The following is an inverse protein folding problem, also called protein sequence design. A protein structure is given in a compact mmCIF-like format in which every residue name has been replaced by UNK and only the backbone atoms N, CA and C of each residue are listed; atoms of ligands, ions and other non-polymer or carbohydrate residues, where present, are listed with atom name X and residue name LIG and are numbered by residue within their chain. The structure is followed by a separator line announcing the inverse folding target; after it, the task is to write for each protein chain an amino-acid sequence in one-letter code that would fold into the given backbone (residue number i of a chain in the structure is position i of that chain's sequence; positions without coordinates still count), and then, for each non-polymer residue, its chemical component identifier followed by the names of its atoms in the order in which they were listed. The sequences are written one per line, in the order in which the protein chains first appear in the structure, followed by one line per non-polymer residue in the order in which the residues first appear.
data_IF_130268921954
#
_entry.id   IF_130268921954
#
_cell.length_a   1.000
_cell.length_b   1.000
_cell.length_c   1.000
_cell.angle_alpha   90.00
_cell.angle_beta   90.00
_cell.angle_gamma   90.00
#
_symmetry.space_group_name_H-M   'P 1'
#
loop_
_entity.id
_entity.type
_entity.pdbx_description
1 polymer ?
#
# COMPACT_ATOMS: atom_id res chain seq x y z
N UNK A 1 15.57 16.11 -25.25
CA UNK A 1 14.37 16.80 -25.46
C UNK A 1 14.14 17.94 -24.21
N UNK A 2 13.21 18.88 -24.39
CA UNK A 2 13.45 19.71 -23.33
C UNK A 2 12.46 19.10 -21.92
N UNK A 3 13.70 19.43 -20.88
CA UNK A 3 13.05 18.92 -19.37
C UNK A 3 11.50 19.21 -18.86
N UNK A 4 11.17 20.49 -19.65
CA UNK A 4 9.94 21.10 -19.47
C UNK A 4 8.97 20.46 -20.24
N UNK A 5 8.86 20.13 -21.11
CA UNK A 5 8.57 19.22 -22.05
C UNK A 5 8.23 17.83 -21.77
N UNK A 6 9.18 16.88 -21.12
CA UNK A 6 9.63 15.81 -20.60
C UNK A 6 8.42 16.29 -19.92
N UNK A 7 8.66 16.71 -18.35
CA UNK A 7 7.91 16.63 -17.51
C UNK A 7 6.67 16.86 -17.64
N UNK A 8 5.56 17.66 -18.53
CA UNK A 8 4.50 18.05 -19.00
C UNK A 8 3.97 16.49 -20.04
N UNK A 9 4.99 15.47 -20.25
CA UNK A 9 4.54 14.36 -20.89
C UNK A 9 3.98 13.53 -20.13
N UNK A 10 4.90 13.69 -18.70
CA UNK A 10 5.47 12.74 -18.05
C UNK A 10 3.73 12.94 -16.98
N UNK A 11 3.41 14.39 -16.49
CA UNK A 11 2.13 14.34 -15.78
C UNK A 11 0.93 13.95 -17.11
N UNK A 12 0.80 13.86 -18.45
CA UNK A 12 -0.39 13.22 -18.86
C UNK A 12 -0.13 12.09 -19.10
N UNK A 13 1.13 11.68 -18.97
CA UNK A 13 1.30 9.83 -18.72
C UNK A 13 0.58 9.23 -17.26
N UNK A 14 1.18 9.78 -16.21
CA UNK A 14 0.51 9.24 -15.03
C UNK A 14 -1.19 9.73 -15.04
N UNK A 15 -1.21 10.72 -15.49
CA UNK A 15 -3.07 11.18 -15.33
C UNK A 15 -3.52 10.24 -16.01
N UNK A 16 -2.80 9.51 -17.21
CA UNK A 16 -4.02 8.78 -18.33
C UNK A 16 -3.58 7.08 -17.59
N UNK A 17 -2.89 6.48 -16.91
CA UNK A 17 -2.77 5.63 -16.04
C UNK A 17 -3.55 5.69 -14.69
N UNK A 18 -3.66 6.28 -13.90
CA UNK A 18 -4.93 6.90 -12.85
C UNK A 18 -4.12 6.08 -11.35
N UNK A 19 -5.00 5.09 -11.13
CA UNK A 19 -4.45 4.63 -9.84
C UNK A 19 -3.44 3.27 -10.19
N UNK A 20 -3.50 2.97 -11.41
CA UNK A 20 -2.59 1.55 -11.86
C UNK A 20 -0.79 2.16 -11.73
N UNK A 21 -1.02 3.43 -12.11
CA UNK A 21 0.33 3.98 -11.97
C UNK A 21 0.70 3.56 -12.90
N UNK A 22 2.09 3.93 -13.40
CA UNK A 22 3.59 3.56 -14.30
C UNK A 22 4.47 3.13 -13.76
N UNK A 23 5.43 2.63 -13.68
CA UNK A 23 6.36 1.83 -13.37
C UNK A 23 7.81 2.73 -14.16
N UNK A 24 8.47 2.27 -13.58
CA UNK A 24 10.11 3.29 -13.78
C UNK A 24 10.32 3.03 -15.19
N UNK A 25 10.34 1.29 -15.21
CA UNK A 25 11.09 1.05 -16.90
C UNK A 25 9.91 1.49 -17.91
N UNK A 26 8.57 1.01 -17.69
CA UNK A 26 7.91 1.49 -18.55
C UNK A 26 8.15 2.90 -19.23
N UNK A 27 8.47 4.00 -18.12
CA UNK A 27 8.28 5.38 -18.61
C UNK A 27 9.93 5.56 -19.53
N UNK A 28 10.87 4.93 -18.90
CA UNK A 28 12.01 4.69 -19.55
C UNK A 28 11.76 4.06 -21.41
N UNK A 29 11.19 3.47 -21.19
CA UNK A 29 10.51 2.70 -22.57
C UNK A 29 10.05 3.72 -23.40
N UNK A 30 9.03 4.40 -23.18
CA UNK A 30 8.12 4.79 -23.65
C UNK A 30 8.91 6.78 -23.86
N UNK A 31 9.80 7.20 -22.83
CA UNK A 31 10.25 8.30 -23.04
C UNK A 31 11.49 8.14 -23.98
N UNK A 32 12.37 7.37 -24.20
CA UNK A 32 13.70 7.10 -24.73
C UNK A 32 14.63 7.54 -23.80
N UNK A 33 14.73 7.30 -22.45
CA UNK A 33 15.72 7.56 -21.27
C UNK A 33 16.23 6.45 -20.81
N UNK A 34 16.81 6.51 -20.12
CA UNK A 34 17.56 5.58 -19.20
C UNK A 34 16.83 5.60 -17.99
N UNK A 35 16.89 4.54 -17.06
CA UNK A 35 16.40 4.12 -16.25
C UNK A 35 16.83 5.47 -14.47
N UNK A 36 18.26 5.58 -14.86
CA UNK A 36 18.06 6.70 -13.49
C UNK A 36 18.08 8.13 -14.10
N UNK A 37 17.46 8.39 -15.11
CA UNK A 37 17.30 9.88 -15.56
C UNK A 37 15.81 10.14 -15.25
N UNK A 38 15.32 8.99 -15.49
CA UNK A 38 13.10 8.97 -15.30
C UNK A 38 13.49 8.83 -13.89
N UNK A 39 14.17 8.35 -12.87
CA UNK A 39 13.86 8.26 -11.58
C UNK A 39 14.24 10.01 -11.11
N UNK A 40 15.55 10.04 -11.55
CA UNK A 40 15.80 11.62 -11.51
C UNK A 40 14.69 12.42 -11.81
N UNK A 41 13.71 12.74 -13.04
CA UNK A 41 12.85 13.25 -13.86
C UNK A 41 11.72 13.46 -12.23
N UNK A 42 11.27 12.02 -11.82
CA UNK A 42 10.01 11.77 -10.97
C UNK A 42 10.23 12.17 -9.83
N UNK A 43 11.41 12.36 -9.12
CA UNK A 43 12.47 13.21 -7.91
C UNK A 43 11.93 14.62 -7.99
N UNK A 44 12.88 15.59 -9.36
CA UNK A 44 12.40 16.34 -9.67
C UNK A 44 11.07 17.07 -9.85
N UNK A 45 9.71 15.93 -10.29
CA UNK A 45 8.66 16.79 -10.44
C UNK A 45 7.62 16.12 -8.86
N UNK A 46 8.28 15.50 -7.97
CA UNK A 46 7.58 15.27 -6.53
C UNK A 46 7.79 16.25 -5.89
N UNK A 47 9.43 16.95 -6.24
CA UNK A 47 9.75 18.27 -5.67
C UNK A 47 8.97 19.50 -5.91
N UNK A 48 8.76 19.68 -7.57
CA UNK A 48 8.10 21.05 -8.45
C UNK A 48 6.48 20.80 -7.50
N UNK A 49 6.02 19.52 -7.21
CA UNK A 49 3.97 19.72 -6.90
C UNK A 49 3.98 20.27 -5.59
N UNK A 50 5.14 19.47 -4.68
CA UNK A 50 5.46 19.87 -3.06
C UNK A 50 5.78 21.74 -3.30
N UNK A 51 6.80 22.00 -3.60
CA UNK A 51 7.11 23.48 -3.72
C UNK A 51 5.83 24.35 -4.04
N UNK A 52 5.43 23.86 -5.34
CA UNK A 52 4.25 24.84 -6.18
C UNK A 52 2.70 24.64 -5.17
N UNK A 53 2.76 23.94 -4.23
CA UNK A 53 1.29 23.65 -2.90
C UNK A 53 0.23 22.93 -3.78
N UNK A 54 0.61 22.16 -5.06
CA UNK A 54 -0.35 21.51 -5.74
C UNK A 54 -1.61 20.83 -4.72
N UNK A 55 -2.83 20.62 -5.32
CA UNK A 55 -3.57 19.37 -4.52
C UNK A 55 -3.79 18.20 -4.84
N UNK A 56 -2.40 17.24 -6.04
CA UNK A 56 -2.49 16.46 -6.16
C UNK A 56 -0.38 16.46 -5.78
N UNK A 57 -0.39 15.06 -5.69
CA UNK A 57 1.53 14.91 -5.45
C UNK A 57 1.60 13.42 -6.19
N UNK A 58 2.94 13.02 -6.81
CA UNK A 58 3.44 12.16 -7.01
C UNK A 58 3.66 11.08 -5.72
N UNK A 59 3.09 9.84 -5.79
CA UNK A 59 3.89 8.90 -4.81
C UNK A 59 4.30 7.68 -6.01
N UNK A 60 5.07 6.60 -5.07
CA UNK A 60 5.74 5.63 -5.59
C UNK A 60 4.57 4.19 -4.70
N UNK A 61 3.85 3.70 -5.49
CA UNK A 61 3.38 2.27 -4.95
C UNK A 61 3.85 1.36 -6.14
N UNK A 62 3.92 0.04 -5.09
CA UNK A 62 4.30 -1.32 -5.66
C UNK A 62 5.40 -1.15 -6.62
N UNK A 63 5.98 -0.21 -6.87
CA UNK A 63 6.85 0.05 -8.21
C UNK A 63 6.24 0.86 -9.32
N UNK A 64 5.18 1.60 -8.78
CA UNK A 64 4.42 2.24 -10.04
C UNK A 64 4.48 3.91 -9.49
N UNK A 65 4.56 5.12 -10.39
CA UNK A 65 4.50 5.84 -9.95
C UNK A 65 3.10 6.12 -10.32
N UNK A 66 2.31 7.05 -9.54
CA UNK A 66 1.05 7.62 -9.65
C UNK A 66 0.49 9.17 -8.94
N UNK A 67 -0.51 9.31 -9.79
CA UNK A 67 -0.86 10.77 -9.01
C UNK A 67 -2.03 10.25 -7.82
N UNK A 68 -1.48 10.81 -6.65
CA UNK A 68 -2.30 11.31 -5.59
C UNK A 68 -2.94 11.92 -4.89
N UNK A 69 -3.72 12.24 -4.22
CA UNK A 69 -4.39 13.63 -3.92
C UNK A 69 -3.43 13.67 -2.13
N UNK A 70 -3.20 15.02 -1.92
CA UNK A 70 -2.43 15.41 -0.72
C UNK A 70 -3.38 14.84 0.68
N UNK A 71 -2.69 14.13 1.40
CA UNK A 71 -3.11 14.38 3.01
C UNK A 71 -3.77 14.87 3.60
N UNK A 72 -2.91 16.09 3.29
CA UNK A 72 -3.39 17.15 4.12
C UNK A 72 -4.44 18.07 3.81
N UNK A 73 -5.59 17.90 2.35
CA UNK A 73 -6.44 17.88 2.31
C UNK A 73 -7.66 16.74 1.82
N UNK A 74 -7.05 15.67 3.15
CA UNK A 74 -8.40 14.46 3.29
C UNK A 74 -9.84 14.70 3.25
N UNK A 75 -9.86 15.62 4.55
CA UNK A 75 -10.88 15.99 4.68
C UNK A 75 -11.97 16.55 3.63
N UNK A 76 -11.50 17.15 2.60
CA UNK A 76 -12.41 17.78 1.24
C UNK A 76 -13.00 16.45 0.69
N UNK A 77 -11.72 15.68 0.65
CA UNK A 77 -12.16 14.48 -0.34
C UNK A 77 -13.00 13.05 0.02
N UNK A 78 -12.97 13.34 1.91
CA UNK A 78 -14.05 12.37 2.14
C UNK A 78 -15.08 12.77 2.28
N UNK A 79 -15.75 14.65 2.07
CA UNK A 79 -16.72 14.74 1.77
C UNK A 79 -17.57 14.27 0.68
N UNK A 80 -16.44 14.62 -0.20
CA UNK A 80 -17.07 14.42 -1.64
C UNK A 80 -17.16 12.76 -1.87
N UNK A 81 -16.03 11.62 -1.14
CA UNK A 81 -16.89 10.67 -1.04
C UNK A 81 -17.89 9.89 -0.58
N UNK A 82 -18.37 11.00 0.35
CA UNK A 82 -19.72 10.19 1.19
C UNK A 82 -20.99 9.63 0.75
N UNK A 83 -20.74 9.67 -0.79
CA UNK A 83 -21.84 8.36 -0.74
C UNK A 83 -21.25 6.90 -0.61
N UNK A 84 -21.93 6.50 0.09
CA UNK A 84 -21.51 5.13 0.81
C UNK A 84 -21.52 3.92 -0.48
N UNK A 85 -19.91 3.86 -0.86
CA UNK A 85 -19.82 2.69 -1.91
C UNK A 85 -18.49 2.31 -1.73
N UNK A 86 -17.59 2.05 -0.41
CA UNK A 86 -16.36 0.97 -0.23
C UNK A 86 -16.58 0.25 0.96
N UNK A 87 -17.00 -0.74 0.91
CA UNK A 87 -16.98 -1.68 2.33
C UNK A 87 -15.44 -2.04 2.98
N UNK A 88 -15.24 -1.42 3.45
CA UNK A 88 -14.37 -1.19 4.28
C UNK A 88 -13.61 -2.84 5.00
N UNK A 89 -12.88 -2.81 5.26
CA UNK A 89 -12.42 -4.27 5.72
C UNK A 89 -12.83 -4.55 7.74
N UNK A 90 -13.69 -5.37 7.69
CA UNK A 90 -13.70 -5.26 9.33
C UNK A 90 -12.26 -5.35 10.38
N UNK A 91 -12.54 -5.21 11.70
CA UNK A 91 -11.72 -4.98 12.58
C UNK A 91 -10.92 -6.10 12.15
N UNK A 92 -11.41 -7.47 12.90
CA UNK A 92 -10.70 -8.82 12.54
C UNK A 92 -10.40 -8.87 11.40
N UNK A 93 -11.13 -8.56 9.81
CA UNK A 93 -9.72 -9.25 8.94
C UNK A 93 -8.56 -7.97 8.74
N UNK A 94 -8.53 -6.73 9.45
CA UNK A 94 -7.45 -6.28 9.51
C UNK A 94 -6.31 -6.77 10.38
N UNK A 95 -6.62 -7.52 11.38
CA UNK A 95 -5.82 -7.82 12.37
C UNK A 95 -5.42 -8.83 11.79
N UNK A 96 -6.20 -9.79 10.77
CA UNK A 96 -5.82 -11.04 10.36
C UNK A 96 -4.59 -10.97 9.04
N UNK A 97 -4.71 -9.90 8.68
CA UNK A 97 -4.31 -9.32 7.46
C UNK A 97 -2.47 -8.87 7.78
N UNK A 98 -2.93 -7.87 9.11
CA UNK A 98 -1.51 -7.47 9.95
C UNK A 98 -0.84 -8.67 10.17
N UNK A 99 -1.25 -9.36 10.51
CA UNK A 99 -0.22 -10.81 11.15
C UNK A 99 0.08 -11.16 9.88
N UNK A 100 -0.40 -11.39 9.08
CA UNK A 100 -0.21 -11.80 7.70
C UNK A 100 1.29 -11.19 6.92
N UNK A 101 0.56 -9.85 6.94
CA UNK A 101 2.36 -8.87 6.27
C UNK A 101 3.54 -9.42 7.08
N UNK A 102 3.35 -9.43 8.52
CA UNK A 102 4.90 -9.34 9.31
C UNK A 102 5.38 -11.04 9.23
N UNK A 103 4.28 -12.23 9.12
CA UNK A 103 4.72 -12.94 9.43
C UNK A 103 4.85 -14.16 8.35
N UNK A 104 4.32 -13.63 7.25
CA UNK A 104 4.58 -14.47 6.04
C UNK A 104 5.69 -14.47 5.66
N UNK A 105 5.95 -16.02 4.53
CA UNK A 105 4.98 -17.37 4.78
C UNK A 105 4.15 -18.24 6.33
N UNK A 106 2.72 -17.82 6.24
CA UNK A 106 2.14 -18.04 7.38
C UNK A 106 1.06 -19.11 7.01
N UNK A 107 0.84 -19.76 7.91
CA UNK A 107 -0.46 -20.86 7.81
C UNK A 107 -1.25 -20.60 8.36
N UNK A 108 -2.62 -21.04 8.61
CA UNK A 108 -3.78 -20.93 9.22
C UNK A 108 -3.80 -21.00 10.91
N UNK A 109 -3.17 -22.07 10.90
CA UNK A 109 -3.06 -22.60 12.36
C UNK A 109 -2.31 -22.04 13.11
N UNK A 110 -1.41 -21.70 12.77
CA UNK A 110 -0.41 -20.86 13.19
C UNK A 110 -0.72 -18.96 13.24
N UNK A 111 -1.32 -18.55 12.34
CA UNK A 111 -2.39 -17.47 12.73
C UNK A 111 -2.95 -17.12 13.64
N UNK A 112 -4.30 -18.42 13.92
CA UNK A 112 -5.19 -18.60 14.55
C UNK A 112 -4.20 -18.94 15.98
N UNK A 113 -3.26 -19.35 16.25
CA UNK A 113 -2.54 -19.94 17.63
C UNK A 113 -2.26 -18.25 18.03
N UNK A 114 -1.73 -17.54 16.97
CA UNK A 114 -1.46 -15.89 16.85
C UNK A 114 -2.48 -14.80 17.85
N UNK A 115 -3.67 -14.98 16.74
CA UNK A 115 -5.34 -14.54 17.25
C UNK A 115 -6.03 -14.76 18.55
N UNK A 116 -5.70 -16.31 18.66
CA UNK A 116 -6.21 -16.90 20.18
C UNK A 116 -7.95 -17.24 19.21
N UNK A 117 -8.26 -17.04 17.86
CA UNK A 117 -9.42 -16.94 17.23
C UNK A 117 -9.42 -17.73 16.15
N UNK A 118 -10.48 -17.94 15.87
CA UNK A 118 -10.89 -18.85 14.12
C UNK A 118 -10.71 -17.49 13.08
N UNK A 119 -10.01 -18.01 12.38
CA UNK A 119 -9.51 -16.51 11.00
C UNK A 119 -10.38 -17.28 9.76
N UNK A 120 -11.05 -18.22 9.41
CA UNK A 120 -11.64 -18.78 8.27
C UNK A 120 -11.79 -17.65 7.52
N UNK A 121 -13.04 -16.71 8.38
CA UNK A 121 -14.04 -15.69 7.59
C UNK A 121 -12.99 -14.51 7.04
N UNK A 122 -11.96 -14.41 8.02
CA UNK A 122 -11.16 -13.36 7.70
C UNK A 122 -10.50 -13.81 6.47
N UNK A 123 -9.82 -14.98 6.42
CA UNK A 123 -8.59 -14.95 5.32
C UNK A 123 -9.77 -15.32 3.92
N UNK A 124 -10.58 -15.47 4.14
CA UNK A 124 -12.01 -15.60 2.66
C UNK A 124 -12.00 -14.55 1.91
N UNK A 125 -11.97 -13.76 2.97
CA UNK A 125 -12.56 -12.17 2.91
C UNK A 125 -11.18 -11.44 2.32
N UNK A 126 -10.25 -11.42 2.68
CA UNK A 126 -9.07 -10.97 1.75
C UNK A 126 -8.70 -11.83 0.99
N UNK A 127 -8.63 -12.93 0.59
CA UNK A 127 -8.53 -13.49 -0.69
C UNK A 127 -9.39 -12.84 -1.37
N UNK A 128 -10.83 -12.86 -1.31
CA UNK A 128 -11.91 -12.74 -2.08
C UNK A 128 -11.62 -10.97 -2.74
N UNK A 129 -11.06 -10.49 -1.81
CA UNK A 129 -10.35 -8.82 -2.32
C UNK A 129 -8.76 -8.82 -3.43
N UNK A 130 -8.16 -10.02 -3.21
CA UNK A 130 -6.96 -10.18 -3.68
C UNK A 130 -5.86 -9.87 -2.50
N UNK A 131 -6.00 -9.58 -1.57
CA UNK A 131 -5.14 -8.80 -0.54
C UNK A 131 -4.42 -9.86 -0.15
N UNK A 132 -4.51 -11.20 -0.32
CA UNK A 132 -3.51 -12.40 0.26
C UNK A 132 -4.06 -13.69 -0.81
N UNK A 133 -2.54 -14.42 -0.74
CA UNK A 133 -3.07 -15.38 -1.59
C UNK A 133 -2.01 -16.63 -1.68
N UNK A 134 -2.23 -18.03 -1.52
CA UNK A 134 -1.24 -19.03 -1.12
C UNK A 134 -0.35 -18.89 -2.09
N UNK A 135 0.82 -19.09 -1.11
CA UNK A 135 2.51 -19.10 -1.62
C UNK A 135 3.33 -19.97 -1.48
N UNK A 136 2.63 -21.50 -1.22
CA UNK A 136 2.99 -22.53 -1.09
C UNK A 136 2.16 -23.60 0.12
N UNK A 137 3.02 -24.25 0.60
CA UNK A 137 2.96 -25.47 1.04
C UNK A 137 3.68 -26.09 2.24
N UNK A 138 3.32 -25.78 3.68
CA UNK A 138 4.39 -26.25 4.66
C UNK A 138 5.00 -27.58 4.31
N UNK A 139 6.20 -28.02 4.49
CA UNK A 139 6.75 -29.25 4.37
C UNK A 139 6.56 -30.08 5.98
N UNK A 140 5.10 -29.94 6.46
CA UNK A 140 4.78 -30.83 7.64
C UNK A 140 3.72 -31.45 7.30
N UNK A 141 3.18 -32.27 8.61
CA UNK A 141 2.25 -33.56 8.34
C UNK A 141 0.46 -32.49 8.30
N UNK A 142 0.33 -33.11 6.90
CA UNK A 142 -1.36 -32.52 6.19
C UNK A 142 -0.96 -31.55 5.69
N UNK A 143 0.73 -30.81 5.23
CA UNK A 143 0.94 -29.82 4.06
C UNK A 143 0.12 -29.13 4.19
N UNK A 144 -0.37 -28.13 5.52
CA UNK A 144 -1.10 -26.34 5.51
C UNK A 144 -0.86 -25.53 4.48
N UNK A 145 -1.82 -24.50 3.77
CA UNK A 145 -1.28 -23.65 2.92
C UNK A 145 -0.89 -22.27 3.80
N UNK A 146 0.30 -22.16 3.19
CA UNK A 146 0.63 -20.58 3.29
C UNK A 146 0.64 -19.73 2.68
N UNK A 147 0.01 -18.32 3.18
CA UNK A 147 -0.63 -17.28 2.43
C UNK A 147 0.48 -16.33 3.06
N UNK A 148 0.52 -15.69 1.98
CA UNK A 148 1.43 -13.90 1.76
C UNK A 148 0.66 -13.41 1.45
N UNK A 149 1.26 -12.32 1.35
CA UNK A 149 0.24 -10.34 0.86
C UNK A 149 0.86 -10.49 -0.80
N UNK A 150 -0.04 -9.67 -1.30
CA UNK A 150 -0.12 -9.71 -2.87
C UNK A 150 0.42 -8.40 -3.47
N UNK A 151 0.28 -8.14 -4.62
CA UNK A 151 0.53 -6.76 -4.98
C UNK A 151 -0.45 -5.47 -4.93
N UNK A 152 -1.59 -6.28 -4.71
CA UNK A 152 -3.12 -5.48 -4.25
C UNK A 152 -3.42 -4.84 -2.88
N UNK A 153 -2.29 -5.59 -2.37
CA UNK A 153 -2.46 -5.57 -0.90
C UNK A 153 -1.16 -3.92 -0.34
N UNK A 154 -0.33 -4.40 -0.77
CA UNK A 154 0.85 -2.98 -1.22
C UNK A 154 0.17 -1.56 -1.98
N UNK A 155 -0.74 -2.03 -2.59
CA UNK A 155 -1.71 -0.57 -3.37
C UNK A 155 -2.88 -0.16 -2.31
N UNK A 156 -3.36 -1.34 -2.19
CA UNK A 156 -4.54 -0.75 -0.97
C UNK A 156 -3.54 -0.11 0.35
N UNK A 157 -2.65 -0.12 0.67
CA UNK A 157 -1.95 0.21 1.63
C UNK A 157 -0.80 1.70 1.32
N UNK A 158 -0.97 1.77 0.21
CA UNK A 158 0.36 2.81 -0.32
C UNK A 158 1.38 2.63 0.16
N UNK A 159 1.66 1.29 -0.30
CA UNK A 159 3.16 0.77 0.07
C UNK A 159 4.34 0.64 -0.99
N UNK A 160 5.83 0.75 -1.57
CA UNK A 160 6.09 0.37 -2.46
C UNK A 160 6.67 -0.90 -2.32
N UNK A 161 6.77 -1.46 -0.95
CA UNK A 161 7.74 -2.84 -0.90
C UNK A 161 7.15 -2.71 1.02
N UNK A 162 7.12 -4.14 1.13
CA UNK A 162 6.87 -4.87 2.59
C UNK A 162 8.15 -4.35 3.30
N UNK A 163 9.18 -3.46 2.95
CA UNK A 163 10.30 -2.98 3.86
C UNK A 163 9.74 -1.58 4.69
N UNK A 164 8.80 -0.87 4.30
CA UNK A 164 7.92 0.27 4.59
C UNK A 164 6.75 -0.06 5.73
N UNK A 165 6.90 -1.35 5.84
CA UNK A 165 5.68 -1.44 7.13
C UNK A 165 6.53 -1.38 8.31
N UNK A 166 5.65 -0.56 9.31
CA UNK A 166 6.16 -0.20 10.64
C UNK A 166 6.60 -1.14 11.03
N UNK A 167 7.30 -1.42 12.78
CA UNK A 167 7.71 -2.17 13.34
C UNK A 167 6.58 -3.10 13.42
N UNK A 168 6.93 -4.43 13.88
CA UNK A 168 5.45 -5.53 14.10
C UNK A 168 5.08 -5.22 15.47
N UNK A 169 3.88 -4.92 15.50
CA UNK A 169 3.40 -4.66 17.05
C UNK A 169 3.89 -6.12 17.67
N UNK A 170 3.20 -5.79 19.33
CA UNK A 170 3.58 -7.02 20.57
C UNK A 170 2.17 -8.03 20.10
N UNK A 171 2.45 -8.97 19.36
CA UNK A 171 1.40 -10.09 19.28
C UNK A 171 0.98 -10.86 20.63
N UNK A 172 1.64 -10.72 21.15
CA UNK A 172 1.91 -11.45 22.36
C UNK A 172 1.01 -11.05 23.81
N UNK A 173 0.39 -9.64 23.89
CA UNK A 173 -0.85 -8.83 24.60
C UNK A 173 -2.09 -9.44 24.39
N UNK A 174 -2.83 -10.30 25.49
CA UNK A 174 -3.86 -10.16 25.67
C UNK A 174 -4.57 -8.75 25.86
N UNK A 175 -5.29 -8.88 24.68
CA UNK A 175 -6.29 -7.55 24.83
C UNK A 175 -5.64 -6.19 24.88
N UNK A 176 -6.35 -5.27 23.97
CA UNK A 176 -6.48 -3.86 24.11
C UNK A 176 -5.34 -2.94 23.77
N UNK A 177 -4.25 -2.92 22.52
CA UNK A 177 -3.38 -2.00 22.14
C UNK A 177 -3.67 -1.98 20.85
N UNK A 178 -3.87 -2.98 19.77
CA UNK A 178 -3.74 -3.18 18.44
C UNK A 178 -4.35 -1.65 17.93
N UNK A 179 -5.70 -0.99 18.57
CA UNK A 179 -6.03 0.24 18.65
C UNK A 179 -5.93 1.15 18.28
N UNK A 180 -4.97 1.29 19.40
CA UNK A 180 -3.59 2.85 19.34
C UNK A 180 -3.06 2.73 18.72
N UNK A 181 -1.87 1.57 18.39
CA UNK A 181 -0.89 1.09 17.22
C UNK A 181 -1.80 1.09 15.92
N UNK A 182 -2.74 0.57 15.55
CA UNK A 182 -3.19 1.08 14.42
C UNK A 182 -3.67 2.03 13.77
N UNK A 183 -4.33 2.83 15.18
CA UNK A 183 -4.68 4.52 15.00
C UNK A 183 -3.47 4.61 14.72
N UNK A 184 -2.60 5.17 15.57
CA UNK A 184 -1.02 5.41 15.65
C UNK A 184 -0.43 5.51 14.02
N UNK A 185 -0.98 4.61 13.38
CA UNK A 185 -0.29 3.94 11.82
C UNK A 185 -0.98 4.63 10.81
N UNK A 186 -2.20 4.71 11.03
CA UNK A 186 -3.24 5.54 10.47
C UNK A 186 -2.64 7.17 10.54
N UNK A 187 -2.26 7.68 12.07
CA UNK A 187 -1.91 8.97 12.24
C UNK A 187 -1.01 9.28 11.93
N UNK A 188 0.35 8.03 12.15
CA UNK A 188 1.85 8.53 11.81
C UNK A 188 2.00 8.90 10.59
N UNK A 189 1.77 8.03 9.51
CA UNK A 189 1.75 8.70 8.24
C UNK A 189 1.17 9.89 7.73
N UNK A 190 -0.05 10.74 8.49
CA UNK A 190 -0.15 11.92 8.16
C UNK A 190 0.73 13.06 8.60
N UNK A 191 1.84 12.89 10.14
CA UNK A 191 2.52 13.80 10.30
C UNK A 191 3.78 13.49 10.41
N UNK A 192 4.09 12.58 9.60
CA UNK A 192 5.45 12.33 9.14
C UNK A 192 5.99 12.70 7.61
N UNK A 193 4.80 13.51 7.18
CA UNK A 193 5.09 13.97 5.81
C UNK A 193 5.03 15.71 5.88
N UNK A 194 5.14 16.27 7.09
CA UNK A 194 5.05 17.70 8.10
C UNK A 194 6.56 18.21 8.51
N UNK A 195 7.55 17.50 7.77
CA UNK A 195 8.56 18.29 8.06
C UNK A 195 9.80 18.34 6.39
#
# INVERSE_FOLDING_TARGET
MDVGKLKAIVEGLLFVAGDEGIEAKQLATVLDLELHEVVALMDEMKHDYKEQQRGLQIVEIAQAYQFTTRPEFAEYFERLAYTPSHATLSQAALETMAIIAYKQPITRLELEEIRGVKCESSISRLISKNLIKEVGRADTIGRPILYGTTKEFLEYFGLRNLDELPPPPDFSAEGTDVEQEAYLFYKKDKEDTTS
#
